data_IF_846797884606
#
_entry.id   IF_846797884606
#
_cell.length_a   1.000
_cell.length_b   1.000
_cell.length_c   1.000
_cell.angle_alpha   90.00
_cell.angle_beta   90.00
_cell.angle_gamma   90.00
#
_symmetry.space_group_name_H-M   'P 1'
#
loop_
_entity.id
_entity.type
_entity.pdbx_description
1 polymer ?
#
# COMPACT_ATOMS: atom_id res chain seq x y z
N UNK A 1 -54.51 16.20 -25.94
CA UNK A 1 -53.40 17.00 -25.55
C UNK A 1 -52.70 15.82 -24.16
N UNK A 2 -53.76 15.17 -23.38
CA UNK A 2 -53.44 14.97 -22.19
C UNK A 2 -52.39 13.26 -22.92
N UNK A 3 -52.51 12.67 -24.25
CA UNK A 3 -52.02 11.27 -24.47
C UNK A 3 -50.55 11.53 -24.95
N UNK A 4 -50.03 12.64 -25.33
CA UNK A 4 -48.74 12.39 -25.91
C UNK A 4 -48.20 12.55 -24.41
N UNK A 5 -48.65 13.63 -23.32
CA UNK A 5 -47.52 13.54 -21.84
C UNK A 5 -48.04 12.34 -21.25
N UNK A 6 -49.09 11.82 -21.37
CA UNK A 6 -48.73 10.23 -20.87
C UNK A 6 -47.82 9.22 -21.31
N UNK A 7 -47.76 9.34 -22.52
CA UNK A 7 -46.72 8.57 -23.40
C UNK A 7 -45.48 9.02 -23.01
N UNK A 8 -45.04 10.08 -23.03
CA UNK A 8 -43.70 10.58 -22.17
C UNK A 8 -43.38 10.30 -21.33
N UNK A 9 -44.20 10.14 -20.23
CA UNK A 9 -44.03 10.14 -18.66
C UNK A 9 -44.07 8.44 -18.73
N UNK A 10 -44.41 7.90 -19.28
CA UNK A 10 -44.41 6.29 -19.82
C UNK A 10 -42.71 5.96 -19.96
N UNK A 11 -42.29 6.45 -21.14
CA UNK A 11 -40.75 6.35 -21.60
C UNK A 11 -40.23 6.71 -20.74
N UNK A 12 -40.00 7.59 -20.09
CA UNK A 12 -38.84 7.97 -19.01
C UNK A 12 -39.34 7.41 -17.76
N UNK A 13 -39.97 7.02 -17.20
CA UNK A 13 -40.15 5.93 -16.18
C UNK A 13 -39.27 4.32 -16.42
N UNK A 14 -39.57 3.94 -17.73
CA UNK A 14 -39.18 2.87 -18.66
C UNK A 14 -37.15 3.49 -18.51
N UNK A 15 -37.03 4.27 -19.28
CA UNK A 15 -35.70 5.13 -18.98
C UNK A 15 -34.99 4.66 -17.56
N UNK A 16 -35.53 5.05 -16.78
CA UNK A 16 -34.94 5.24 -15.06
C UNK A 16 -34.89 3.82 -14.66
N UNK A 17 -35.90 3.18 -14.88
CA UNK A 17 -35.16 1.35 -14.30
C UNK A 17 -34.58 0.61 -15.37
N UNK A 18 -34.49 1.02 -16.35
CA UNK A 18 -33.50 0.92 -17.07
C UNK A 18 -31.96 1.50 -16.71
N UNK A 19 -31.52 2.49 -16.35
CA UNK A 19 -30.54 3.11 -15.59
C UNK A 19 -30.11 2.19 -14.56
N UNK A 20 -31.41 2.01 -13.24
CA UNK A 20 -30.95 1.69 -12.04
C UNK A 20 -30.78 0.11 -12.61
N UNK A 21 -31.62 -0.49 -13.02
CA UNK A 21 -30.79 -1.71 -13.84
C UNK A 21 -29.32 -2.37 -14.53
N UNK A 22 -28.74 -0.78 -14.86
CA UNK A 22 -27.49 -1.21 -15.72
C UNK A 22 -26.76 -0.78 -14.21
N UNK A 23 -26.90 0.30 -13.55
CA UNK A 23 -26.66 0.22 -11.98
C UNK A 23 -26.16 -0.77 -11.16
N UNK A 24 -27.29 -1.76 -11.19
CA UNK A 24 -27.40 -3.02 -10.20
C UNK A 24 -26.29 -3.75 -11.37
N UNK A 25 -26.67 -4.17 -12.46
CA UNK A 25 -25.56 -5.19 -13.14
C UNK A 25 -24.27 -4.80 -13.12
N UNK A 26 -24.08 -3.68 -13.21
CA UNK A 26 -22.37 -3.32 -13.12
C UNK A 26 -22.11 -3.70 -11.79
N UNK A 27 -22.71 -3.04 -10.83
CA UNK A 27 -23.05 -3.59 -9.26
C UNK A 27 -22.10 -4.86 -8.96
N UNK A 28 -23.45 -5.89 -9.40
CA UNK A 28 -23.36 -6.96 -9.22
C UNK A 28 -21.69 -7.63 -10.99
N UNK A 29 -21.80 -7.26 -11.36
CA UNK A 29 -20.87 -7.45 -12.13
C UNK A 29 -19.27 -7.42 -11.69
N UNK A 30 -18.88 -6.37 -10.79
CA UNK A 30 -18.08 -5.79 -10.04
C UNK A 30 -17.43 -6.64 -8.58
N UNK A 31 -19.22 -7.03 -8.25
CA UNK A 31 -18.76 -8.11 -6.74
C UNK A 31 -18.45 -9.34 -7.24
N UNK A 32 -19.10 -10.49 -8.03
CA UNK A 32 -18.78 -11.15 -9.37
C UNK A 32 -17.10 -11.01 -9.02
N UNK A 33 -16.21 -10.32 -10.06
CA UNK A 33 -14.58 -10.40 -10.28
C UNK A 33 -14.81 -10.31 -8.97
N UNK A 34 -14.67 -9.81 -7.67
CA UNK A 34 -14.35 -9.75 -6.41
C UNK A 34 -14.17 -10.99 -5.87
N UNK A 35 -15.35 -10.91 -5.64
CA UNK A 35 -15.68 -12.43 -4.97
C UNK A 35 -15.25 -13.61 -5.56
N UNK A 36 -14.60 -13.61 -6.80
CA UNK A 36 -14.04 -15.20 -7.67
C UNK A 36 -12.88 -15.03 -7.45
N UNK A 37 -12.01 -14.09 -7.57
CA UNK A 37 -10.45 -13.87 -7.36
C UNK A 37 -9.94 -13.87 -8.21
N UNK A 38 -10.86 -13.46 -9.63
CA UNK A 38 -9.86 -13.75 -11.20
C UNK A 38 -8.75 -13.42 -11.08
N UNK A 39 -7.83 -14.40 -11.39
CA UNK A 39 -6.46 -13.99 -11.23
C UNK A 39 -6.04 -13.49 -12.19
N UNK A 40 -6.09 -13.29 -12.97
CA UNK A 40 -5.89 -12.44 -14.51
C UNK A 40 -5.92 -10.90 -13.84
N UNK A 41 -7.25 -10.60 -13.01
CA UNK A 41 -7.59 -8.92 -12.71
C UNK A 41 -6.82 -8.60 -11.64
N UNK A 42 -6.59 -9.80 -10.62
CA UNK A 42 -5.75 -9.62 -9.22
C UNK A 42 -4.31 -9.39 -9.75
N UNK A 43 -3.76 -9.79 -10.48
CA UNK A 43 -2.52 -9.63 -11.44
C UNK A 43 -2.13 -8.54 -11.86
N UNK A 44 -3.32 -7.96 -12.66
CA UNK A 44 -3.13 -6.31 -13.36
C UNK A 44 -3.42 -5.01 -12.25
N UNK A 45 -4.22 -5.54 -11.41
CA UNK A 45 -4.41 -4.76 -10.22
C UNK A 45 -3.39 -4.61 -9.32
N UNK A 46 -2.93 -5.70 -9.17
CA UNK A 46 -1.44 -5.83 -7.92
C UNK A 46 -0.22 -4.85 -8.94
N UNK A 47 0.09 -5.08 -10.28
CA UNK A 47 0.72 -4.46 -11.02
C UNK A 47 0.64 -2.64 -10.93
N UNK A 48 -0.42 -2.37 -11.10
CA UNK A 48 -0.29 -0.48 -11.09
C UNK A 48 -0.55 -0.54 -9.80
N UNK A 49 -0.95 -1.10 -8.65
CA UNK A 49 -1.12 -0.90 -7.19
C UNK A 49 0.24 -0.63 -6.88
N UNK A 50 1.28 -1.42 -7.36
CA UNK A 50 2.74 -1.43 -7.11
C UNK A 50 3.46 -0.14 -8.03
N UNK A 51 2.89 -0.29 -9.15
CA UNK A 51 3.55 1.26 -10.02
C UNK A 51 2.89 2.41 -9.40
N UNK A 52 1.86 3.00 -8.92
CA UNK A 52 1.21 4.14 -8.06
C UNK A 52 1.74 3.78 -6.69
N UNK A 53 2.27 3.33 -6.34
CA UNK A 53 3.26 2.66 -4.74
C UNK A 53 4.65 3.58 -4.66
N UNK A 54 5.04 3.24 -6.00
CA UNK A 54 6.89 3.68 -6.56
C UNK A 54 6.58 4.92 -6.80
N UNK A 55 5.38 5.54 -7.54
CA UNK A 55 5.49 6.83 -7.73
C UNK A 55 5.33 7.74 -6.24
N UNK A 56 4.23 7.05 -5.60
CA UNK A 56 4.01 7.68 -4.13
C UNK A 56 5.11 7.87 -3.42
N UNK A 57 5.90 6.88 -3.28
CA UNK A 57 6.86 6.76 -2.82
C UNK A 57 8.52 7.30 -3.01
N UNK A 58 8.45 7.91 -4.08
CA UNK A 58 9.38 8.44 -5.08
C UNK A 58 9.00 10.03 -5.02
N UNK A 59 7.86 10.68 -5.05
CA UNK A 59 7.09 11.70 -4.36
C UNK A 59 7.48 12.77 -3.13
N UNK A 60 7.47 11.25 -2.10
CA UNK A 60 7.48 11.63 -0.52
C UNK A 60 8.86 10.59 -0.73
N UNK A 61 9.86 11.00 -0.63
CA UNK A 61 11.10 10.45 -0.01
C UNK A 61 11.22 10.15 1.47
N UNK A 62 10.95 9.29 1.85
CA UNK A 62 11.00 9.79 3.34
C UNK A 62 12.87 9.91 3.33
N UNK A 63 12.82 11.16 3.68
CA UNK A 63 14.10 11.55 4.36
C UNK A 63 14.54 10.32 5.66
N UNK A 64 15.25 9.35 4.97
CA UNK A 64 16.36 8.32 5.59
C UNK A 64 16.71 9.25 6.87
N UNK A 65 15.83 9.58 8.06
CA UNK A 65 16.83 9.75 9.27
C UNK A 65 17.89 9.08 8.87
N UNK A 66 19.12 9.91 9.08
CA UNK A 66 19.89 8.84 8.65
C UNK A 66 20.41 7.93 9.27
N UNK A 67 20.62 6.60 8.36
CA UNK A 67 19.85 5.47 8.55
C UNK A 67 21.24 5.33 10.16
N UNK A 68 19.97 4.88 11.55
CA UNK A 68 20.89 5.14 12.42
C UNK A 68 22.24 4.05 12.46
N UNK A 69 23.45 4.71 12.69
CA UNK A 69 24.60 4.97 11.83
C UNK A 69 25.04 3.44 12.65
N UNK A 70 24.12 2.28 11.35
CA UNK A 70 24.80 0.43 11.78
C UNK A 70 25.98 0.40 11.92
N UNK A 71 26.67 0.75 13.41
CA UNK A 71 28.22 0.62 13.43
C UNK A 71 28.41 -0.91 13.57
N UNK A 72 28.68 -2.00 12.82
CA UNK A 72 29.16 -3.08 13.33
C UNK A 72 30.79 -2.76 14.25
N UNK A 73 30.20 -3.60 15.30
CA UNK A 73 31.53 -3.49 16.13
C UNK A 73 32.12 -5.37 16.22
N UNK A 74 33.54 -5.31 15.39
CA UNK A 74 34.11 -6.28 15.67
C UNK A 74 35.00 -6.84 16.94
N UNK A 75 34.22 -7.73 17.41
CA UNK A 75 35.02 -8.34 18.88
C UNK A 75 36.01 -9.76 18.45
N UNK A 76 37.02 -8.99 18.81
CA UNK A 76 38.12 -10.04 18.38
C UNK A 76 38.77 -10.38 19.72
N UNK A 77 39.58 -11.70 19.92
CA UNK A 77 40.13 -11.83 21.51
C UNK A 77 41.24 -11.22 22.42
N UNK A 78 41.97 -10.04 21.26
CA UNK A 78 42.46 -8.87 21.75
C UNK A 78 41.61 -7.84 22.69
N UNK A 79 40.29 -7.91 21.70
CA UNK A 79 39.60 -6.84 22.58
C UNK A 79 38.73 -7.15 23.80
N UNK A 80 38.95 -8.51 23.80
CA UNK A 80 38.04 -9.08 24.86
C UNK A 80 39.53 -9.13 26.48
N UNK A 81 40.53 -9.41 25.87
CA UNK A 81 41.78 -8.95 26.60
C UNK A 81 42.26 -7.94 27.07
N UNK A 82 41.69 -6.60 26.27
CA UNK A 82 41.74 -5.09 26.84
C UNK A 82 40.71 -4.39 27.54
N UNK A 83 39.41 -5.06 26.96
CA UNK A 83 37.94 -4.50 27.90
C UNK A 83 37.30 -5.33 28.42
N UNK A 84 37.86 -6.82 28.84
CA UNK A 84 37.50 -7.69 29.54
C UNK A 84 36.32 -8.13 28.74
N UNK A 85 35.65 -9.68 29.43
CA UNK A 85 35.20 -10.72 29.02
C UNK A 85 33.29 -9.91 28.88
N UNK A 86 32.96 -9.95 26.95
CA UNK A 86 31.67 -10.17 26.83
C UNK A 86 30.83 -10.63 27.75
N UNK A 87 29.53 -10.28 27.71
CA UNK A 87 28.72 -9.07 27.09
C UNK A 87 29.03 -7.88 28.02
N UNK A 88 29.24 -7.01 27.27
CA UNK A 88 29.67 -5.37 27.88
C UNK A 88 28.13 -4.60 28.24
N UNK A 89 28.43 -3.41 28.98
CA UNK A 89 27.19 -2.55 29.45
C UNK A 89 26.54 -2.34 28.36
N UNK A 90 25.88 -1.51 27.81
CA UNK A 90 25.00 -0.57 26.81
C UNK A 90 25.83 0.60 26.62
N UNK A 91 26.23 1.37 28.08
CA UNK A 91 27.26 2.29 28.25
C UNK A 91 28.15 2.30 27.38
N UNK A 92 29.28 1.20 27.67
CA UNK A 92 30.05 1.10 26.95
C UNK A 92 30.65 0.47 25.50
N UNK A 93 29.28 0.34 24.56
CA UNK A 93 29.12 -0.30 23.53
C UNK A 93 28.49 1.15 23.17
N UNK A 94 27.94 2.18 23.69
CA UNK A 94 27.80 3.15 23.00
C UNK A 94 29.11 4.43 22.72
N UNK A 95 30.21 3.85 23.68
CA UNK A 95 31.29 5.37 23.77
C UNK A 95 32.05 4.72 22.02
N UNK A 96 31.82 3.74 21.68
CA UNK A 96 32.88 3.43 20.22
C UNK A 96 31.92 4.02 19.34
N UNK A 97 30.64 4.68 19.80
CA UNK A 97 29.99 5.47 18.91
C UNK A 97 30.87 6.89 18.25
N UNK A 98 31.36 7.62 19.39
CA UNK A 98 31.57 8.71 19.74
C UNK A 98 33.09 9.64 19.56
N UNK A 99 33.98 8.60 18.62
CA UNK A 99 35.26 9.08 18.49
C UNK A 99 35.63 9.38 17.55
N UNK A 100 35.01 10.17 16.41
CA UNK A 100 36.14 11.06 15.22
C UNK A 100 37.26 11.44 15.19
#
# INVERSE_FOLDING_TARGET
>A
MKMIAQLYGSLKRSARRIQILLGLLCVVFVLVVVLFNVPVMSAIITRVNYFIYDHIVSLFPHSYKEVNKVIIVDIDDESLTKEGRWPWPRNKIAQFRVTS
#
